data_IF_683671067101
#
_entry.id   IF_683671067101
#
_cell.length_a   1.000
_cell.length_b   1.000
_cell.length_c   1.000
_cell.angle_alpha   90.00
_cell.angle_beta   90.00
_cell.angle_gamma   90.00
#
_symmetry.space_group_name_H-M   'P 1'
#
loop_
_entity.id
_entity.type
_entity.pdbx_description
1 polymer ?
#
# COMPACT_ATOMS: atom_id res chain seq x y z
N UNK A 1 2.94 -11.85 -5.98
CA UNK A 1 3.21 -10.21 -5.21
C UNK A 1 2.34 -9.43 -5.74
N UNK A 2 2.00 -8.58 -4.34
CA UNK A 2 1.08 -7.80 -4.80
C UNK A 2 1.85 -5.73 -4.53
N UNK A 3 0.96 -5.15 -5.39
CA UNK A 3 1.31 -3.59 -4.95
C UNK A 3 0.40 -2.76 -4.79
N UNK A 4 0.49 -1.40 -3.70
CA UNK A 4 -0.85 -1.04 -3.26
C UNK A 4 0.47 0.53 -3.95
N UNK A 5 -0.49 1.73 -3.60
CA UNK A 5 0.24 2.58 -4.13
C UNK A 5 -0.95 3.93 -3.22
N UNK A 6 -0.32 4.80 -2.51
CA UNK A 6 -1.14 6.01 -1.72
C UNK A 6 -0.18 7.23 -1.45
N UNK A 7 -0.56 8.06 -1.62
CA UNK A 7 -1.92 8.52 -2.15
C UNK A 7 -2.02 8.77 -3.69
N UNK A 8 -3.16 8.51 -4.28
CA UNK A 8 -3.57 8.94 -5.87
C UNK A 8 -4.71 9.64 -5.87
N UNK A 9 -3.89 10.96 -6.06
CA UNK A 9 -4.60 12.44 -6.15
C UNK A 9 -4.67 13.01 -7.87
N UNK A 10 -5.78 13.38 -8.04
CA UNK A 10 -5.80 13.83 -9.34
C UNK A 10 -5.28 15.66 -9.19
N UNK A 11 -4.44 16.47 -9.92
CA UNK A 11 -3.89 17.31 -10.12
C UNK A 11 -4.87 18.72 -10.14
N UNK A 12 -5.76 18.35 -10.42
CA UNK A 12 -6.81 19.69 -10.32
C UNK A 12 -7.47 19.22 -8.31
N UNK A 13 -7.12 18.55 -7.59
CA UNK A 13 -7.03 18.30 -6.34
C UNK A 13 -6.47 18.34 -5.58
N UNK A 14 -5.45 19.31 -5.83
CA UNK A 14 -3.67 19.07 -5.17
C UNK A 14 -3.96 20.42 -3.86
N UNK A 15 -4.68 20.98 -3.69
CA UNK A 15 -5.27 21.41 -2.27
C UNK A 15 -6.21 21.57 -1.33
N UNK A 16 -6.91 20.35 -1.54
CA UNK A 16 -7.78 19.93 -0.60
C UNK A 16 -7.07 19.12 0.67
N UNK A 17 -6.79 17.85 0.18
CA UNK A 17 -6.01 17.31 1.30
C UNK A 17 -4.69 17.04 1.36
N UNK A 18 -3.98 17.59 3.29
CA UNK A 18 -2.77 17.01 3.20
C UNK A 18 -2.44 15.41 3.87
N UNK A 19 -2.67 14.35 3.04
CA UNK A 19 -2.82 13.41 4.13
C UNK A 19 -1.24 12.84 4.96
N UNK A 20 -1.60 12.76 6.10
CA UNK A 20 -0.98 12.38 7.22
C UNK A 20 -0.12 11.18 7.27
N UNK A 21 1.34 10.48 8.01
CA UNK A 21 2.00 9.45 7.70
C UNK A 21 0.96 8.36 7.55
N UNK A 22 -0.32 8.13 8.74
CA UNK A 22 -1.15 7.20 9.07
C UNK A 22 -2.41 6.87 7.98
N UNK A 23 -2.27 8.34 7.74
CA UNK A 23 -3.46 8.17 5.97
C UNK A 23 -3.16 7.53 5.00
N UNK A 24 -1.86 7.88 4.41
CA UNK A 24 -1.08 7.25 2.99
C UNK A 24 -1.39 5.32 4.05
N UNK A 25 -0.70 5.40 4.80
CA UNK A 25 -0.45 3.68 5.04
C UNK A 25 -1.73 3.09 5.39
N UNK A 26 -2.74 3.48 5.99
CA UNK A 26 -4.04 2.86 5.59
C UNK A 26 -4.65 2.90 4.55
N UNK A 27 -4.37 3.93 3.21
CA UNK A 27 -4.68 3.39 1.94
C UNK A 27 -4.09 2.45 1.30
N UNK A 28 -2.78 1.83 1.51
CA UNK A 28 -1.99 1.09 0.82
C UNK A 28 -2.73 0.35 1.33
N UNK A 29 -3.26 -0.42 2.27
CA UNK A 29 -3.92 -1.41 2.46
C UNK A 29 -5.86 -1.76 2.34
N UNK A 30 -5.93 -0.28 1.42
CA UNK A 30 -7.68 -0.41 0.91
C UNK A 30 -7.19 -1.23 -0.55
N UNK A 31 -8.38 -2.13 -0.57
CA UNK A 31 -8.54 -3.03 -2.19
C UNK A 31 -8.53 -2.26 -3.02
N UNK A 32 -8.93 -0.69 -3.00
CA UNK A 32 -9.21 0.22 -3.79
C UNK A 32 -7.87 0.72 -4.75
N UNK A 33 -6.79 0.46 -3.89
CA UNK A 33 -5.54 1.01 -4.27
C UNK A 33 -4.30 -0.39 -4.65
N UNK A 34 -4.99 -0.73 -4.58
CA UNK A 34 -4.02 -2.57 -5.13
C UNK A 34 -3.96 -2.42 -7.05
N UNK A 35 -3.07 -2.74 -6.85
CA UNK A 35 -2.55 -2.93 -8.71
C UNK A 35 -2.87 -4.16 -9.26
N UNK A 36 -3.82 -4.85 -8.32
CA UNK A 36 -3.93 -6.37 -8.97
C UNK A 36 -5.08 -6.13 -8.21
N UNK A 37 -6.69 -6.77 -9.04
CA UNK A 37 -8.09 -7.30 -8.18
C UNK A 37 -7.99 -8.71 -7.58
N UNK A 38 -7.63 -8.39 -6.10
CA UNK A 38 -7.79 -9.19 -5.76
C UNK A 38 -8.28 -8.75 -3.98
N UNK A 39 -8.78 -9.73 -3.51
CA UNK A 39 -9.62 -9.31 -2.23
C UNK A 39 -8.56 -10.11 -0.65
N UNK A 40 -8.22 -9.10 -0.19
CA UNK A 40 -7.22 -9.42 0.86
C UNK A 40 -7.81 -9.95 1.92
N UNK A 41 -8.62 -9.53 2.08
CA UNK A 41 -9.26 -10.13 3.80
C UNK A 41 -9.25 -11.35 3.58
N UNK A 42 -9.83 -12.07 2.99
CA UNK A 42 -9.58 -13.83 3.16
C UNK A 42 -8.07 -14.39 2.82
N UNK A 43 -7.50 -13.38 2.39
CA UNK A 43 -5.89 -14.03 2.38
C UNK A 43 -4.33 -13.71 3.82
N UNK A 44 -3.72 -14.25 3.46
CA UNK A 44 -2.73 -14.36 4.48
C UNK A 44 -1.35 -13.84 4.00
N UNK A 45 -0.76 -12.50 4.52
CA UNK A 45 0.20 -12.14 4.36
C UNK A 45 1.57 -12.92 4.80
N UNK A 46 1.81 -13.20 3.61
CA UNK A 46 3.78 -13.45 4.36
C UNK A 46 4.84 -12.11 4.62
N UNK A 47 4.39 -11.42 3.47
CA UNK A 47 5.10 -10.48 3.75
C UNK A 47 4.88 -8.84 3.38
N UNK A 48 4.97 -7.94 4.65
CA UNK A 48 4.98 -6.26 3.70
C UNK A 48 5.75 -5.48 3.98
N UNK A 49 6.16 -4.83 2.79
CA UNK A 49 7.06 -3.38 2.46
C UNK A 49 6.55 -2.89 2.36
N UNK A 50 6.71 -1.67 3.25
CA UNK A 50 6.10 -0.15 3.22
C UNK A 50 7.28 0.92 2.67
N UNK A 51 7.08 1.21 1.19
CA UNK A 51 8.55 2.18 1.39
C UNK A 51 7.35 3.53 1.26
N UNK A 52 8.29 4.50 2.06
CA UNK A 52 7.94 5.59 2.23
C UNK A 52 8.66 6.64 1.67
N UNK A 53 8.05 7.97 1.16
CA UNK A 53 8.85 8.66 0.38
C UNK A 53 8.10 10.48 0.65
N UNK A 54 9.15 11.45 0.95
CA UNK A 54 8.89 12.85 1.43
C UNK A 54 9.00 12.83 2.89
N UNK A 55 7.87 14.04 3.02
CA UNK A 55 7.95 14.16 4.26
C UNK A 55 7.35 13.65 5.69
N UNK A 56 8.30 12.38 6.07
CA UNK A 56 7.79 11.18 7.02
C UNK A 56 8.27 11.19 8.10
N UNK A 57 8.11 11.24 9.39
CA UNK A 57 8.60 11.22 10.79
C UNK A 57 8.59 9.82 10.61
N UNK A 58 10.04 9.09 11.09
CA UNK A 58 9.81 7.48 11.79
C UNK A 58 9.49 6.78 13.01
N UNK A 59 8.84 7.78 13.52
CA UNK A 59 7.87 7.84 14.77
C UNK A 59 6.30 7.20 14.38
N UNK A 60 6.59 8.28 13.09
CA UNK A 60 4.64 8.21 13.12
C UNK A 60 4.38 7.43 12.02
N UNK A 61 5.59 6.41 11.11
CA UNK A 61 5.44 5.20 10.98
C UNK A 61 5.52 4.36 11.58
N UNK A 62 6.28 3.85 12.49
CA UNK A 62 6.34 3.24 13.85
C UNK A 62 4.88 2.85 14.38
N UNK A 63 4.18 4.14 14.73
CA UNK A 63 2.82 4.13 15.03
C UNK A 63 1.62 3.59 14.30
N UNK A 64 2.04 3.92 12.68
CA UNK A 64 0.72 4.02 11.88
C UNK A 64 0.78 2.25 11.69
N UNK A 65 2.36 1.54 11.56
CA UNK A 65 2.32 0.24 11.72
C UNK A 65 1.88 -0.44 12.85
N UNK A 66 1.82 0.02 13.78
CA UNK A 66 1.43 -0.48 15.20
C UNK A 66 0.19 -1.00 15.15
N UNK A 67 -0.69 0.10 14.76
CA UNK A 67 -1.90 0.38 14.56
C UNK A 67 -2.68 -1.09 13.45
N UNK A 68 -1.51 -0.68 12.60
CA UNK A 68 -2.27 -1.71 11.41
C UNK A 68 -2.03 -3.31 12.15
N UNK A 69 -0.95 -3.31 13.10
CA UNK A 69 -1.01 -4.66 13.46
C UNK A 69 -2.35 -5.10 14.11
N UNK A 70 -2.79 -4.26 14.95
CA UNK A 70 -4.08 -4.44 15.68
C UNK A 70 -4.77 -4.68 15.04
N UNK A 71 -5.45 -3.24 13.91
CA UNK A 71 -6.45 -3.83 13.05
C UNK A 71 -6.20 -5.84 12.47
N UNK A 72 -7.16 -6.39 12.93
CA UNK A 72 -7.74 -7.59 12.07
C UNK A 72 -7.63 -7.38 10.56
N UNK A 73 -7.63 -6.68 10.33
CA UNK A 73 -7.26 -6.46 8.08
C UNK A 73 -6.51 -7.20 7.55
N UNK A 74 -5.50 -6.74 8.42
CA UNK A 74 -4.16 -7.33 7.72
C UNK A 74 -3.54 -8.45 8.31
N UNK A 75 -3.42 -9.71 8.00
CA UNK A 75 -3.63 -11.36 8.68
C UNK A 75 -2.00 -11.43 7.94
N UNK A 76 -1.07 -12.09 8.95
CA UNK A 76 -0.20 -12.70 8.81
C UNK A 76 0.40 -14.25 8.95
N UNK A 77 0.47 -14.98 8.32
CA UNK A 77 1.14 -16.49 8.41
C UNK A 77 1.86 -16.38 10.16
N UNK A 78 1.48 -17.68 10.53
CA UNK A 78 2.19 -17.61 11.72
C UNK A 78 3.39 -18.09 11.80
N UNK A 79 4.62 -18.50 10.67
CA UNK A 79 5.50 -18.16 10.36
C UNK A 79 6.56 -16.93 10.19
N UNK A 80 5.68 -16.19 9.84
CA UNK A 80 6.16 -14.79 9.94
C UNK A 80 5.49 -13.52 10.88
N UNK A 81 5.97 -13.72 12.09
CA UNK A 81 5.50 -12.46 13.56
C UNK A 81 6.05 -11.04 13.35
N UNK A 82 6.89 -11.10 12.55
CA UNK A 82 7.89 -9.56 11.88
C UNK A 82 7.27 -9.31 10.70
N UNK A 83 6.64 -9.70 9.85
CA UNK A 83 6.13 -9.30 8.90
C UNK A 83 6.24 -8.14 8.16
N UNK A 84 6.19 -6.11 8.75
CA UNK A 84 6.62 -5.91 8.33
C UNK A 84 7.80 -4.65 7.89
N UNK A 85 8.63 -4.73 6.77
CA UNK A 85 9.60 -3.77 6.44
C UNK A 85 8.92 -2.46 6.14
N UNK A 86 9.60 -1.25 6.69
CA UNK A 86 9.84 0.29 6.33
C UNK A 86 11.57 0.57 5.84
N UNK A 87 11.11 1.16 5.03
CA UNK A 87 12.06 2.09 4.21
C UNK A 87 11.80 3.70 4.32
N UNK A 88 12.69 4.33 3.94
CA UNK A 88 11.68 6.09 3.84
C UNK A 88 12.98 7.05 3.13
N UNK A 89 12.12 7.43 2.06
CA UNK A 89 13.44 8.19 1.25
C UNK A 89 12.16 9.57 1.30
N UNK A 90 13.52 10.92 2.22
CA UNK A 90 13.39 11.74 2.22
C UNK A 90 12.82 12.47 1.15
N UNK A 91 12.92 12.39 0.20
CA UNK A 91 12.94 13.10 -1.08
C UNK A 91 11.50 13.23 -1.27
N UNK A 92 10.62 14.69 -1.82
CA UNK A 92 9.16 14.43 -1.91
C UNK A 92 8.88 13.13 -3.14
N UNK A 93 7.78 12.77 -3.14
CA UNK A 93 7.45 12.25 -5.15
C UNK A 93 7.71 13.01 -5.96
N UNK A 94 8.14 13.10 -7.05
CA UNK A 94 8.23 13.87 -8.76
C UNK A 94 7.07 13.39 -9.06
N UNK A 95 6.49 14.36 -9.44
CA UNK A 95 5.25 14.48 -10.46
C UNK A 95 5.87 15.21 -12.03
N UNK A 96 5.41 14.23 -12.90
CA UNK A 96 5.54 14.54 -14.66
C UNK A 96 5.14 15.95 -15.07
N UNK A 97 5.79 17.10 -15.53
CA UNK A 97 4.62 18.35 -16.01
C UNK A 97 3.63 17.95 -16.58
N UNK A 98 2.33 19.00 -16.57
CA UNK A 98 1.44 17.93 -17.37
C UNK A 98 0.92 17.20 -17.10
N UNK A 99 0.98 16.23 -15.72
CA UNK A 99 0.52 14.77 -15.59
C UNK A 99 -0.63 14.70 -14.64
N UNK A 100 -1.30 13.59 -14.58
CA UNK A 100 -2.58 13.94 -13.94
C UNK A 100 -2.98 13.99 -12.21
N UNK A 101 -1.35 13.77 -12.24
CA UNK A 101 -1.14 13.29 -10.59
C UNK A 101 -0.64 14.76 -10.18
N UNK A 102 -1.45 15.40 -8.83
CA UNK A 102 -1.23 15.93 -7.61
C UNK A 102 0.35 15.86 -7.05
N UNK A 103 1.01 16.73 -6.95
CA UNK A 103 2.57 17.31 -5.99
C UNK A 103 2.03 17.11 -4.66
N UNK A 104 2.67 15.47 -4.15
CA UNK A 104 2.13 15.51 -2.50
C UNK A 104 3.43 15.80 -1.48
N UNK A 105 3.34 16.01 -0.85
CA UNK A 105 4.64 16.35 0.00
C UNK A 105 5.19 14.47 1.10
N UNK A 106 4.41 13.61 1.06
CA UNK A 106 4.56 12.47 1.45
C UNK A 106 3.68 11.44 0.42
N UNK A 107 4.11 10.08 0.33
CA UNK A 107 3.61 8.83 -0.43
C UNK A 107 4.13 7.99 0.28
N UNK A 108 3.07 6.38 0.05
CA UNK A 108 3.65 4.79 0.37
C UNK A 108 3.55 4.18 -0.31
N UNK A 109 4.15 3.46 -0.61
CA UNK A 109 4.14 1.86 -1.55
C UNK A 109 4.52 0.68 -0.80
N UNK A 110 3.22 0.05 -0.55
CA UNK A 110 3.37 -1.53 0.10
C UNK A 110 3.27 -2.11 -1.33
N UNK A 111 4.94 -3.13 -0.92
CA UNK A 111 5.21 -4.23 -1.73
C UNK A 111 4.43 -5.48 -1.19
N UNK A 112 3.49 -6.61 -1.10
CA UNK A 112 3.26 -8.01 -0.16
C UNK A 112 3.91 -8.75 -1.06
N UNK A 113 3.90 -9.72 -0.11
CA UNK A 113 3.33 -10.85 -0.59
C UNK A 113 2.32 -11.89 0.18
N UNK A 114 0.97 -12.03 -0.83
CA UNK A 114 0.01 -12.31 -0.07
C UNK A 114 -0.69 -13.75 -0.64
N UNK A 115 -1.17 -14.48 -0.55
CA UNK A 115 -2.06 -15.36 -0.97
C UNK A 115 -3.46 -14.89 -1.54
N UNK A 116 -3.66 -13.36 -1.68
CA UNK A 116 -4.61 -13.11 -2.14
C UNK A 116 -4.71 -13.14 -3.97
N UNK A 117 -3.48 -13.18 -4.56
CA UNK A 117 -2.74 -13.02 -5.77
C UNK A 117 -3.38 -14.24 -6.47
N UNK A 118 -3.60 -15.60 -5.42
CA UNK A 118 -4.24 -16.89 -6.18
C UNK A 118 -5.45 -16.61 -6.77
N UNK A 119 -6.41 -15.75 -6.59
CA UNK A 119 -7.41 -15.10 -7.35
C UNK A 119 -7.18 -14.46 -8.75
N UNK A 120 -5.63 -14.00 -8.95
CA UNK A 120 -5.86 -13.31 -10.62
C UNK A 120 -5.60 -14.75 -11.18
N UNK A 121 -4.70 -15.46 -10.83
CA UNK A 121 -4.30 -16.75 -11.31
C UNK A 121 -5.60 -17.90 -11.65
N UNK A 122 -6.65 -17.81 -10.92
CA UNK A 122 -7.89 -18.91 -10.99
C UNK A 122 -8.26 -18.51 -12.01
N UNK A 123 -8.17 -16.65 -12.50
CA UNK A 123 -9.45 -16.46 -13.26
C UNK A 123 -8.66 -16.48 -14.54
N UNK A 124 -7.17 -16.61 -14.84
CA UNK A 124 -6.86 -16.80 -16.18
C UNK A 124 -7.02 -18.29 -15.89
N UNK A 125 -6.96 -18.96 -15.13
CA UNK A 125 -6.88 -20.88 -15.31
C UNK A 125 -8.39 -20.99 -15.85
N UNK A 126 -9.43 -20.33 -15.29
CA UNK A 126 -10.55 -20.73 -15.93
C UNK A 126 -10.61 -20.32 -17.05
N UNK A 127 -9.95 -19.02 -17.91
CA UNK A 127 -10.19 -18.63 -19.19
C UNK A 127 -9.66 -19.41 -19.84
N UNK A 128 -8.45 -20.24 -19.34
CA UNK A 128 -7.60 -20.76 -20.58
C UNK A 128 -8.56 -22.44 -20.45
N UNK A 129 -9.07 -22.79 -19.67
CA UNK A 129 -9.90 -24.21 -19.25
C UNK A 129 -11.13 -24.05 -20.37
N UNK A 130 -11.56 -22.99 -21.05
CA UNK A 130 -12.45 -22.84 -21.80
C UNK A 130 -12.19 -22.46 -22.88
#
# INVERSE_FOLDING_TARGET
MLSSYGPVISAEMAFHEQLSVSEITYSCFDPLNMMAKCDPHHSKCMTASLMYRGDVVPKDVNAAVATIKTQRTVQFVDWCPTGFKCGINYQPPSVVPGGDLARVQRACALISNTSAISEVFSRIDHKFDM
#
